data_IF_287028370147
#
_entry.id   IF_287028370147
#
_cell.length_a   1.000
_cell.length_b   1.000
_cell.length_c   1.000
_cell.angle_alpha   90.00
_cell.angle_beta   90.00
_cell.angle_gamma   90.00
#
_symmetry.space_group_name_H-M   'P 1'
#
loop_
_entity.id
_entity.type
_entity.pdbx_description
1 polymer ?
#
# COMPACT_ATOMS: atom_id res chain seq x y z
N UNK A 1 -7.78 -1.34 32.01
CA UNK A 1 -7.84 -0.95 30.53
C UNK A 1 -8.28 -2.18 29.33
N UNK A 2 -9.00 -2.27 28.67
CA UNK A 2 -9.19 -3.32 27.83
C UNK A 2 -8.12 -3.32 26.15
N UNK A 3 -7.72 -4.22 25.89
CA UNK A 3 -7.03 -3.99 24.63
C UNK A 3 -7.71 -3.49 23.69
N UNK A 4 -7.16 -2.38 23.03
CA UNK A 4 -8.01 -1.46 22.35
C UNK A 4 -7.55 -2.45 20.92
N UNK A 5 -7.68 -3.51 20.50
CA UNK A 5 -7.58 -4.46 19.37
C UNK A 5 -8.55 -3.62 18.14
N UNK A 6 -8.02 -2.68 17.54
CA UNK A 6 -8.55 -2.09 16.19
C UNK A 6 -8.70 -2.71 15.25
N UNK A 7 -9.43 -3.07 14.18
CA UNK A 7 -10.07 -4.30 13.10
C UNK A 7 -8.63 -4.29 12.07
N UNK A 8 -7.46 -3.89 12.63
CA UNK A 8 -6.29 -4.20 12.06
C UNK A 8 -4.79 -3.92 12.42
N UNK A 9 -4.90 -4.53 13.52
CA UNK A 9 -3.94 -4.97 14.67
C UNK A 9 -3.84 -6.69 15.02
N UNK A 10 -2.16 -7.01 14.92
CA UNK A 10 -2.41 -8.53 15.15
C UNK A 10 -2.10 -8.52 16.46
N UNK A 11 -3.08 -9.09 17.20
CA UNK A 11 -3.09 -9.96 18.60
C UNK A 11 -2.03 -9.89 19.50
N UNK A 12 -1.69 -9.53 20.37
CA UNK A 12 -0.49 -9.17 21.18
C UNK A 12 0.15 -11.01 20.90
N UNK A 13 -1.00 -12.05 21.59
CA UNK A 13 -0.37 -13.35 22.24
C UNK A 13 0.39 -14.13 20.86
N UNK A 14 -0.50 -13.67 19.59
CA UNK A 14 0.33 -14.62 18.49
C UNK A 14 1.88 -14.00 17.91
N UNK A 15 1.64 -12.23 18.34
CA UNK A 15 2.78 -11.69 17.82
C UNK A 15 4.39 -11.58 18.92
N UNK A 16 3.86 -12.14 20.27
CA UNK A 16 5.04 -12.86 20.94
C UNK A 16 5.17 -14.48 20.50
N UNK A 17 4.01 -15.67 20.21
CA UNK A 17 4.53 -16.72 19.51
C UNK A 17 5.55 -16.42 18.35
N UNK A 18 5.18 -15.47 17.12
CA UNK A 18 5.64 -14.95 16.41
C UNK A 18 7.29 -14.91 16.35
N UNK A 19 7.44 -13.48 17.18
CA UNK A 19 8.79 -12.94 17.55
C UNK A 19 10.18 -14.65 18.14
N UNK A 20 9.08 -15.53 18.99
CA UNK A 20 10.05 -16.42 19.69
C UNK A 20 10.15 -17.42 18.17
N UNK A 21 9.17 -17.70 17.59
CA UNK A 21 10.25 -18.63 16.81
C UNK A 21 10.84 -18.09 15.58
N UNK A 22 10.54 -17.03 15.18
CA UNK A 22 11.53 -15.86 14.57
C UNK A 22 12.84 -16.15 14.96
N UNK A 23 13.24 -16.33 16.30
CA UNK A 23 14.84 -16.08 16.38
C UNK A 23 15.01 -17.28 16.87
N UNK A 24 14.07 -18.38 17.05
CA UNK A 24 14.99 -19.66 17.46
C UNK A 24 15.22 -20.38 16.14
N UNK A 25 14.45 -20.40 15.09
CA UNK A 25 14.53 -20.98 13.89
C UNK A 25 15.56 -20.46 12.63
N UNK A 26 14.81 -18.95 12.46
CA UNK A 26 15.89 -18.58 11.36
C UNK A 26 17.30 -17.56 11.50
N UNK A 27 17.60 -18.52 10.85
CA UNK A 27 19.13 -17.76 10.63
C UNK A 27 19.22 -17.27 9.39
N UNK A 28 19.33 -16.21 8.55
CA UNK A 28 19.63 -15.68 8.06
C UNK A 28 21.44 -16.16 7.12
N UNK A 29 21.17 -16.08 5.77
CA UNK A 29 22.70 -16.41 5.30
C UNK A 29 22.82 -15.14 4.27
N UNK A 30 23.94 -14.70 4.44
CA UNK A 30 24.27 -13.48 3.40
C UNK A 30 25.04 -14.14 1.96
N UNK A 31 24.49 -15.32 1.61
CA UNK A 31 25.50 -15.63 0.50
C UNK A 31 24.89 -15.45 -1.07
N UNK A 32 24.02 -13.96 -0.82
CA UNK A 32 23.44 -13.52 -2.32
C UNK A 32 23.44 -12.31 -2.28
N UNK A 33 24.31 -11.24 -1.29
CA UNK A 33 24.05 -10.20 -0.81
C UNK A 33 24.87 -9.28 -2.40
N UNK A 34 24.37 -8.00 -2.67
CA UNK A 34 24.47 -7.18 -3.75
C UNK A 34 25.77 -6.65 -2.91
N UNK A 35 27.01 -7.51 -2.83
CA UNK A 35 28.28 -6.44 -2.36
C UNK A 35 28.61 -5.00 -2.96
N UNK A 36 28.27 -5.37 -4.27
CA UNK A 36 28.45 -3.94 -5.12
C UNK A 36 27.88 -2.73 -4.82
N UNK A 37 26.73 -3.08 -4.59
CA UNK A 37 25.25 -1.64 -4.43
C UNK A 37 25.95 -1.34 -2.47
N UNK A 38 26.38 -2.27 -1.45
CA UNK A 38 26.69 -1.57 -0.46
C UNK A 38 27.86 -1.17 -0.62
N UNK A 39 28.85 -1.42 -1.26
CA UNK A 39 30.06 -0.66 -1.28
C UNK A 39 29.92 0.50 -2.04
N UNK A 40 29.41 0.81 -3.13
CA UNK A 40 29.17 2.10 -3.83
C UNK A 40 28.57 2.79 -2.94
N UNK A 41 27.60 2.94 -2.11
CA UNK A 41 26.83 3.52 -1.05
C UNK A 41 27.86 4.03 0.15
N UNK A 42 28.80 3.14 0.41
CA UNK A 42 29.68 3.05 1.87
C UNK A 42 30.50 4.35 0.66
N UNK A 43 30.97 4.36 -0.04
CA UNK A 43 31.83 5.28 -0.70
C UNK A 43 31.60 6.72 -1.26
N UNK A 44 30.27 6.40 -1.52
CA UNK A 44 29.27 7.67 -1.67
C UNK A 44 29.59 8.51 0.10
N UNK A 45 28.58 7.96 0.46
CA UNK A 45 28.80 8.64 2.19
C UNK A 45 29.90 9.30 2.58
N UNK A 46 31.03 8.59 2.93
CA UNK A 46 31.70 8.71 3.64
C UNK A 46 32.23 9.61 2.45
N UNK A 47 32.83 9.89 1.33
CA UNK A 47 33.02 10.80 0.17
C UNK A 47 32.32 12.72 0.56
N UNK A 48 30.93 12.30 0.65
CA UNK A 48 30.04 13.58 0.89
C UNK A 48 30.32 13.91 2.64
N UNK A 49 30.55 12.97 3.36
CA UNK A 49 30.61 13.89 4.81
C UNK A 49 32.06 13.62 5.08
N UNK A 50 32.86 13.88 4.00
CA UNK A 50 33.88 14.20 4.16
C UNK A 50 34.42 15.66 3.65
N UNK A 51 33.94 15.88 2.75
CA UNK A 51 33.56 17.16 2.31
C UNK A 51 32.85 18.18 2.84
N UNK A 52 31.79 17.70 3.16
CA UNK A 52 30.87 18.68 3.81
C UNK A 52 31.56 18.77 5.65
N UNK A 53 32.63 17.80 5.89
CA UNK A 53 33.08 18.54 7.57
C UNK A 53 32.20 17.67 8.27
N UNK A 54 31.23 16.83 8.33
CA UNK A 54 30.52 16.47 9.35
C UNK A 54 31.23 15.21 9.81
N UNK A 55 30.57 14.57 11.09
CA UNK A 55 31.60 13.13 11.56
C UNK A 55 30.76 12.28 10.24
N UNK A 56 32.34 11.55 10.16
CA UNK A 56 32.27 10.84 8.64
C UNK A 56 31.71 9.71 9.49
N UNK A 57 30.94 8.68 8.52
CA UNK A 57 30.60 7.11 8.20
C UNK A 57 31.47 6.34 8.82
N UNK A 58 31.52 5.38 9.72
CA UNK A 58 32.56 4.61 9.93
C UNK A 58 31.86 3.44 9.34
N UNK A 59 32.86 1.97 9.44
CA UNK A 59 32.56 0.42 9.27
C UNK A 59 31.61 -0.10 10.24
N UNK A 60 31.06 0.82 11.56
CA UNK A 60 30.20 0.69 12.40
C UNK A 60 28.03 0.89 10.94
N UNK A 61 28.25 1.52 10.61
CA UNK A 61 27.06 1.78 9.96
C UNK A 61 26.94 0.81 9.01
N UNK A 62 27.69 0.68 8.39
CA UNK A 62 27.96 -1.04 7.45
C UNK A 62 27.62 -2.39 8.12
N UNK A 63 28.18 -2.63 9.61
CA UNK A 63 27.58 -3.77 9.79
C UNK A 63 25.94 -3.57 10.78
N UNK A 64 25.74 -2.06 11.11
CA UNK A 64 24.48 -1.92 11.61
C UNK A 64 23.18 -2.00 10.62
N UNK A 65 23.56 -1.70 8.88
CA UNK A 65 22.81 -1.87 8.25
C UNK A 65 22.64 -3.45 7.76
N UNK A 66 23.91 -4.41 7.71
CA UNK A 66 23.44 -5.86 7.72
C UNK A 66 22.79 -6.54 8.48
N UNK A 67 22.38 -5.78 9.45
CA UNK A 67 22.16 -6.38 11.27
C UNK A 67 20.18 -6.04 10.79
N UNK A 68 20.16 -5.11 9.98
CA UNK A 68 18.84 -4.62 9.68
C UNK A 68 18.01 -5.54 8.87
N UNK A 69 19.24 -5.76 7.63
CA UNK A 69 18.84 -6.42 6.56
C UNK A 69 18.43 -8.36 6.99
N UNK A 70 19.19 -8.66 7.70
CA UNK A 70 19.03 -9.85 8.52
C UNK A 70 17.82 -10.05 9.43
N UNK A 71 17.69 -9.01 10.26
CA UNK A 71 16.37 -8.82 10.99
C UNK A 71 15.33 -9.03 9.82
N UNK A 72 15.11 -7.74 8.72
CA UNK A 72 14.06 -7.71 7.70
C UNK A 72 13.83 -9.71 7.31
N UNK A 73 14.87 -10.44 7.35
CA UNK A 73 14.68 -11.65 6.18
C UNK A 73 14.25 -12.47 7.49
N UNK A 74 14.30 -12.16 8.80
CA UNK A 74 13.78 -12.98 10.05
C UNK A 74 12.08 -12.61 9.83
N UNK A 75 11.98 -11.38 9.72
CA UNK A 75 10.88 -11.12 10.18
C UNK A 75 9.88 -12.03 8.85
N UNK A 76 10.31 -11.93 7.55
CA UNK A 76 9.21 -12.72 6.75
C UNK A 76 9.68 -14.10 7.06
N UNK A 77 10.62 -14.57 7.73
CA UNK A 77 10.96 -16.34 7.91
C UNK A 77 11.80 -16.89 6.44
N UNK A 78 12.65 -15.79 5.98
CA UNK A 78 13.43 -16.14 4.81
C UNK A 78 14.66 -16.75 5.50
N UNK A 79 15.06 -17.85 4.58
CA UNK A 79 16.86 -18.21 5.06
C UNK A 79 17.90 -17.22 4.69
N UNK A 80 17.42 -16.47 3.45
CA UNK A 80 18.32 -15.40 2.33
C UNK A 80 18.04 -14.35 2.71
N UNK A 81 19.32 -13.23 2.79
CA UNK A 81 18.57 -11.97 2.53
C UNK A 81 18.43 -11.51 0.64
N UNK A 82 17.24 -11.09 0.87
CA UNK A 82 17.08 -10.10 -0.81
C UNK A 82 17.52 -8.69 -0.84
N UNK A 83 17.67 -8.73 -2.18
CA UNK A 83 17.99 -7.24 -2.49
C UNK A 83 17.01 -5.79 -1.51
N UNK A 84 15.34 -6.45 -1.44
CA UNK A 84 14.66 -5.56 -1.08
C UNK A 84 15.33 -5.35 0.51
N UNK A 85 15.47 -5.87 1.46
CA UNK A 85 15.89 -6.59 2.55
C UNK A 85 17.21 -5.40 2.50
N UNK A 86 17.85 -5.19 1.66
CA UNK A 86 19.48 -4.36 2.07
C UNK A 86 18.60 -3.27 1.15
N UNK A 87 17.65 -2.85 0.53
CA UNK A 87 17.54 -1.37 0.35
C UNK A 87 16.15 -0.46 1.17
N UNK A 88 15.51 -1.65 2.29
CA UNK A 88 14.95 -1.05 3.00
C UNK A 88 15.53 -1.00 4.35
N UNK A 89 17.12 -1.56 4.71
CA UNK A 89 17.75 -1.32 5.60
C UNK A 89 18.78 0.17 5.12
N UNK A 90 19.29 0.50 3.73
CA UNK A 90 19.57 1.68 3.41
C UNK A 90 18.75 3.13 3.57
N UNK A 91 17.67 2.89 3.57
CA UNK A 91 16.72 3.49 3.74
C UNK A 91 16.54 3.96 5.22
N UNK A 92 16.86 3.25 5.86
CA UNK A 92 16.49 3.18 6.99
C UNK A 92 17.60 3.65 7.67
N UNK A 93 18.68 3.24 7.39
CA UNK A 93 20.13 3.76 8.07
C UNK A 93 20.05 5.62 7.52
N UNK A 94 19.58 5.92 5.80
CA UNK A 94 20.05 7.10 5.60
C UNK A 94 18.90 8.13 6.30
N UNK A 95 18.09 7.55 6.56
CA UNK A 95 16.44 8.21 7.34
C UNK A 95 17.19 8.60 8.70
N UNK A 96 17.62 7.69 9.39
CA UNK A 96 18.07 8.03 10.59
C UNK A 96 19.34 8.94 10.78
N UNK A 97 20.49 8.84 9.59
CA UNK A 97 21.43 9.49 9.94
C UNK A 97 21.75 11.31 9.22
N UNK A 98 20.93 11.46 8.31
CA UNK A 98 20.68 12.44 7.63
C UNK A 98 20.52 13.76 8.62
N UNK A 99 19.14 13.30 9.32
CA UNK A 99 18.40 14.61 10.23
C UNK A 99 19.17 14.59 11.38
N UNK A 100 20.28 13.87 11.85
CA UNK A 100 21.55 13.84 12.53
C UNK A 100 22.22 15.10 12.71
N UNK A 101 22.65 15.25 11.37
CA UNK A 101 23.59 16.34 10.50
C UNK A 101 22.97 17.89 10.77
N UNK A 102 23.63 18.58 10.81
CA UNK A 102 23.69 20.25 10.89
C UNK A 102 22.80 20.66 9.73
N UNK A 103 21.79 21.49 9.64
CA UNK A 103 20.83 22.18 8.82
C UNK A 103 21.18 21.60 7.52
N UNK A 104 21.91 22.80 7.34
CA UNK A 104 22.83 23.14 5.95
C UNK A 104 23.45 21.67 5.01
N UNK A 105 23.84 21.22 6.29
CA UNK A 105 24.74 19.43 5.80
C UNK A 105 23.27 18.84 5.24
N UNK A 106 22.48 18.54 5.95
CA UNK A 106 21.37 17.98 5.88
C UNK A 106 20.68 18.09 4.76
N UNK A 107 20.55 19.53 4.29
CA UNK A 107 20.01 19.68 2.76
C UNK A 107 21.17 19.33 1.67
N UNK A 108 21.96 19.54 1.74
CA UNK A 108 22.80 18.94 0.84
C UNK A 108 22.64 17.51 0.84
N UNK A 109 23.28 16.59 1.84
CA UNK A 109 23.25 15.04 1.77
C UNK A 109 21.58 14.44 1.12
N UNK A 110 20.40 15.50 1.80
CA UNK A 110 19.35 14.74 1.25
C UNK A 110 19.33 14.82 -0.05
N UNK A 111 19.74 15.72 -0.62
CA UNK A 111 19.64 16.10 -2.15
C UNK A 111 20.08 15.48 -2.68
N UNK A 112 21.87 14.51 -2.56
CA UNK A 112 22.51 13.52 -3.07
C UNK A 112 21.93 12.09 -2.79
N UNK A 113 21.22 11.67 -1.99
CA UNK A 113 20.56 10.35 -1.78
C UNK A 113 19.35 10.35 -2.29
N UNK A 114 18.67 10.97 -2.24
CA UNK A 114 17.41 11.11 -2.83
C UNK A 114 16.64 9.66 -3.82
N UNK A 115 18.02 9.29 -4.42
CA UNK A 115 17.70 8.14 -5.29
C UNK A 115 17.51 7.15 -4.29
N UNK A 116 17.87 6.86 -3.27
CA UNK A 116 18.15 5.63 -2.77
C UNK A 116 16.61 5.69 -1.44
N UNK A 117 16.19 6.70 -1.32
CA UNK A 117 14.93 6.92 -0.73
C UNK A 117 13.80 6.83 -1.18
N UNK A 118 13.61 6.66 -2.40
CA UNK A 118 12.62 7.10 -3.57
C UNK A 118 12.29 5.24 -3.65
N UNK A 119 12.84 4.20 -3.79
CA UNK A 119 12.57 3.17 -4.13
C UNK A 119 11.44 2.05 -3.65
N UNK A 120 10.98 2.27 -2.49
CA UNK A 120 9.27 1.56 -2.44
C UNK A 120 8.24 2.76 -2.59
N UNK A 121 8.63 3.89 -2.83
CA UNK A 121 7.08 4.21 -3.55
C UNK A 121 6.34 4.23 -4.29
N UNK A 122 7.17 4.11 -5.68
CA UNK A 122 7.04 4.50 -7.04
C UNK A 122 5.70 3.24 -7.20
N UNK A 123 5.49 1.52 -6.76
CA UNK A 123 4.61 0.77 -6.65
C UNK A 123 3.29 1.41 -6.44
N UNK A 124 2.92 2.16 -5.71
CA UNK A 124 1.95 2.67 -5.27
C UNK A 124 1.17 4.39 -6.04
N UNK A 125 2.41 5.11 -6.90
CA UNK A 125 2.47 5.80 -7.35
C UNK A 125 1.88 5.24 -9.11
N UNK A 126 2.45 4.12 -9.28
CA UNK A 126 2.04 3.46 -10.60
C UNK A 126 0.59 2.22 -10.03
N UNK A 127 0.64 2.16 -8.93
CA UNK A 127 -0.92 1.38 -8.85
C UNK A 127 -2.28 2.74 -9.03
N UNK A 128 -1.63 3.86 -8.51
CA UNK A 128 -2.73 5.21 -8.51
C UNK A 128 -2.98 5.34 -9.55
N UNK A 129 -1.55 5.46 -10.70
CA UNK A 129 -2.00 6.07 -12.18
C UNK A 129 -2.46 5.37 -12.78
N UNK A 130 -2.85 3.74 -12.82
CA UNK A 130 -3.44 2.90 -13.39
C UNK A 130 -5.09 2.59 -12.98
N UNK A 131 -5.05 2.71 -11.20
CA UNK A 131 -6.47 2.55 -10.61
C UNK A 131 -7.33 4.08 -11.35
N UNK A 132 -6.39 5.67 -11.69
CA UNK A 132 -6.72 6.12 -11.63
C UNK A 132 -7.47 6.34 -13.58
N UNK A 133 -6.70 5.58 -14.59
CA UNK A 133 -6.97 5.00 -15.69
C UNK A 133 -7.98 4.43 -15.82
N UNK A 134 -8.46 3.30 -15.13
CA UNK A 134 -9.29 2.43 -15.02
C UNK A 134 -10.79 2.68 -14.47
N UNK A 135 -10.68 3.93 -13.72
CA UNK A 135 -11.88 4.16 -13.30
C UNK A 135 -12.49 5.92 -14.28
N UNK A 136 -11.62 6.05 -14.82
CA UNK A 136 -11.72 6.84 -15.69
C UNK A 136 -12.66 6.48 -16.97
N UNK A 137 -12.16 5.49 -17.36
CA UNK A 137 -12.60 4.63 -18.56
C UNK A 137 -13.81 3.97 -18.02
N UNK A 138 -14.30 3.80 -16.77
CA UNK A 138 -15.69 3.35 -16.32
C UNK A 138 -16.52 4.39 -16.03
N UNK A 139 -16.35 5.71 -15.64
CA UNK A 139 -17.12 6.90 -15.64
C UNK A 139 -17.27 7.15 -16.92
N UNK A 140 -16.64 6.92 -18.12
CA UNK A 140 -16.86 6.83 -19.30
C UNK A 140 -17.82 5.83 -20.09
N UNK A 141 -17.47 4.86 -19.93
CA UNK A 141 -18.24 4.03 -20.15
C UNK A 141 -20.05 4.12 -19.96
N UNK A 142 -19.89 4.43 -18.26
CA UNK A 142 -21.25 4.98 -17.57
C UNK A 142 -21.96 5.90 -18.47
N UNK A 143 -21.14 6.38 -18.49
CA UNK A 143 -21.75 8.20 -18.88
C UNK A 143 -22.24 8.16 -20.16
N UNK A 144 -21.59 6.80 -20.98
CA UNK A 144 -22.09 6.84 -22.78
C UNK A 144 -23.31 5.80 -22.31
N UNK A 145 -22.97 4.93 -21.83
CA UNK A 145 -25.07 3.81 -21.48
C UNK A 145 -25.79 4.97 -20.89
N UNK A 146 -25.43 6.02 -19.81
CA UNK A 146 -26.64 6.79 -19.29
C UNK A 146 -27.23 7.66 -20.78
N UNK A 147 -26.15 7.77 -21.85
CA UNK A 147 -26.25 8.47 -23.16
C UNK A 147 -27.19 8.24 -23.77
N UNK A 148 -26.94 6.33 -24.09
CA UNK A 148 -27.40 6.03 -25.04
C UNK A 148 -29.44 5.22 -24.60
N UNK A 149 -29.18 5.35 -23.01
CA UNK A 149 -30.86 5.02 -22.71
C UNK A 149 -31.55 6.29 -22.76
N UNK A 150 -30.57 7.53 -22.84
CA UNK A 150 -31.80 8.28 -22.85
C UNK A 150 -32.20 9.01 -24.14
N UNK A 151 -31.56 8.19 -25.05
CA UNK A 151 -31.80 8.26 -26.43
C UNK A 151 -32.51 6.80 -26.81
N UNK A 152 -32.93 5.97 -26.81
CA UNK A 152 -33.66 5.00 -26.98
C UNK A 152 -34.94 4.69 -26.03
N UNK A 153 -35.39 6.08 -25.01
CA UNK A 153 -36.76 6.56 -24.30
C UNK A 153 -37.11 5.60 -23.20
N UNK A 154 -35.92 5.35 -22.35
CA UNK A 154 -36.01 4.56 -21.62
C UNK A 154 -35.95 4.70 -20.20
N UNK A 155 -36.93 6.23 -19.89
CA UNK A 155 -36.44 6.77 -19.04
C UNK A 155 -37.40 6.97 -18.26
N UNK A 156 -37.72 5.63 -17.48
CA UNK A 156 -38.47 5.66 -16.23
C UNK A 156 -37.82 4.03 -15.28
N UNK A 157 -37.62 4.89 -14.35
CA UNK A 157 -37.05 4.20 -12.66
C UNK A 157 -36.50 5.16 -12.30
N UNK A 158 -36.10 6.33 -11.61
CA UNK A 158 -35.59 6.95 -10.97
C UNK A 158 -36.32 7.99 -9.64
N UNK A 159 -37.48 7.95 -9.43
CA UNK A 159 -37.74 8.29 -7.93
C UNK A 159 -38.58 7.38 -6.94
N UNK A 160 -37.86 6.85 -6.36
CA UNK A 160 -38.29 6.46 -4.97
C UNK A 160 -38.08 7.05 -3.84
N UNK A 161 -38.98 7.84 -3.18
CA UNK A 161 -38.77 8.44 -2.28
C UNK A 161 -40.59 8.81 -1.55
N UNK A 162 -40.55 8.20 -0.29
CA UNK A 162 -41.82 8.28 -0.01
C UNK A 162 -43.18 9.08 0.30
N UNK A 163 -44.33 8.33 0.28
CA UNK A 163 -45.67 9.12 0.64
C UNK A 163 -46.60 9.40 0.34
N UNK A 164 -48.20 9.10 0.08
CA UNK A 164 -49.17 9.86 0.01
C UNK A 164 -50.42 8.89 -0.49
N UNK A 165 -51.47 8.04 0.21
CA UNK A 165 -52.69 7.70 0.25
C UNK A 165 -53.36 8.13 -1.00
N UNK A 166 -53.70 7.38 -2.04
CA UNK A 166 -55.45 7.09 -2.23
C UNK A 166 -55.67 6.02 -3.14
N UNK A 167 -56.87 5.57 -2.85
CA UNK A 167 -57.33 3.91 -3.50
C UNK A 167 -57.57 4.29 -4.83
N UNK A 168 -57.69 3.39 -5.86
CA UNK A 168 -58.54 2.64 -6.78
C UNK A 168 -57.28 2.91 -8.10
N UNK A 169 -58.01 1.29 -8.84
CA UNK A 169 -58.46 1.00 -9.96
C UNK A 169 -57.72 1.06 -11.50
N UNK A 170 -57.25 -0.22 -12.01
CA UNK A 170 -56.63 -0.39 -12.94
C UNK A 170 -55.51 -1.20 -12.92
N UNK A 171 -55.73 -2.38 -12.95
CA UNK A 171 -54.80 -3.48 -13.27
C UNK A 171 -54.23 -3.33 -15.08
N UNK A 172 -52.93 -4.36 -15.24
CA UNK A 172 -52.32 -3.61 -16.53
C UNK A 172 -50.99 -3.59 -16.83
N UNK A 173 -50.37 -3.85 -17.26
CA UNK A 173 -48.67 -3.81 -17.52
C UNK A 173 -47.44 -3.70 -16.72
N UNK A 174 -46.87 -4.61 -15.97
CA UNK A 174 -45.81 -4.87 -15.39
C UNK A 174 -45.29 -5.77 -15.71
N UNK A 175 -45.77 -5.90 -17.26
CA UNK A 175 -44.47 -7.73 -17.61
C UNK A 175 -43.09 -6.96 -18.75
N UNK A 176 -42.80 -5.87 -18.67
CA UNK A 176 -41.50 -5.15 -19.46
C UNK A 176 -40.31 -4.44 -18.63
N UNK A 177 -40.58 -5.38 -17.39
CA UNK A 177 -39.22 -4.58 -16.32
C UNK A 177 -38.09 -5.71 -16.43
N UNK A 178 -38.40 -6.96 -16.54
CA UNK A 178 -37.29 -8.18 -15.80
C UNK A 178 -36.50 -8.50 -17.10
N UNK A 179 -36.54 -7.50 -18.42
CA UNK A 179 -35.45 -7.82 -19.03
C UNK A 179 -34.28 -6.96 -19.24
N UNK A 180 -34.25 -6.24 -18.74
CA UNK A 180 -33.41 -5.02 -18.27
C UNK A 180 -32.28 -5.26 -17.15
N UNK A 181 -32.70 -5.68 -16.07
CA UNK A 181 -32.28 -6.31 -15.09
C UNK A 181 -30.87 -7.53 -14.94
N UNK A 182 -30.94 -8.37 -16.41
CA UNK A 182 -30.23 -9.05 -16.20
C UNK A 182 -29.10 -8.68 -16.99
N UNK A 183 -28.63 -7.54 -17.82
CA UNK A 183 -27.23 -7.30 -17.89
C UNK A 183 -26.33 -5.94 -16.98
N UNK A 184 -27.02 -5.76 -16.21
CA UNK A 184 -26.41 -5.30 -14.96
C UNK A 184 -25.71 -6.01 -13.76
N UNK A 185 -26.30 -7.36 -14.13
CA UNK A 185 -25.66 -8.58 -13.54
C UNK A 185 -24.06 -9.01 -13.64
N UNK A 186 -23.61 -8.87 -14.78
CA UNK A 186 -22.44 -8.90 -15.65
C UNK A 186 -21.50 -7.93 -15.60
N UNK A 187 -21.37 -7.01 -14.46
CA UNK A 187 -20.59 -6.67 -13.82
C UNK A 187 -20.14 -7.08 -12.93
N UNK A 188 -19.03 -7.50 -12.41
CA UNK A 188 -18.77 -7.80 -11.02
C UNK A 188 -18.75 -7.52 -10.03
N UNK A 189 -19.57 -7.51 -9.35
CA UNK A 189 -20.21 -7.15 -7.94
C UNK A 189 -19.04 -6.79 -7.33
N UNK A 190 -18.53 -5.39 -7.31
CA UNK A 190 -17.19 -4.96 -6.19
C UNK A 190 -17.52 -3.97 -5.79
N UNK A 191 -18.60 -4.41 -5.29
CA UNK A 191 -19.21 -3.08 -4.17
C UNK A 191 -19.12 -3.12 -3.14
N UNK A 192 -18.11 -2.24 -2.13
CA UNK A 192 -17.59 -2.35 -1.00
C UNK A 192 -19.59 -2.26 0.12
N UNK A 193 -18.92 -3.19 1.12
CA UNK A 193 -20.23 -3.33 2.12
C UNK A 193 -19.37 -2.01 3.50
N UNK A 194 -20.19 -0.74 3.26
CA UNK A 194 -19.54 -0.07 4.41
C UNK A 194 -20.52 -1.10 5.93
N UNK A 195 -20.13 -1.28 6.93
CA UNK A 195 -19.75 -1.12 8.39
C UNK A 195 -21.31 -1.90 8.69
N UNK A 196 -21.61 -3.26 8.55
CA UNK A 196 -22.30 -3.93 9.64
C UNK A 196 -21.37 -5.79 10.13
N UNK A 197 -20.54 -5.50 11.09
CA UNK A 197 -20.53 -6.67 12.49
C UNK A 197 -21.45 -6.53 13.52
N UNK A 198 -22.60 -7.49 13.58
CA UNK A 198 -22.93 -7.74 15.05
C UNK A 198 -23.69 -9.15 14.74
N UNK A 199 -23.14 -10.48 15.44
CA UNK A 199 -23.37 -11.54 16.03
C UNK A 199 -24.80 -12.00 15.74
N UNK A 200 -24.75 -13.67 14.97
CA UNK A 200 -25.74 -14.53 15.51
C UNK A 200 -25.38 -15.29 16.37
N UNK A 201 -26.45 -15.24 17.29
CA UNK A 201 -26.85 -16.02 18.27
C UNK A 201 -28.08 -16.28 17.58
#
# INVERSE_FOLDING_TARGET
MPPENGPGTIPQDQLKKYIMYARDKVTPKLHQMDENKVSRLYGELRRESLQTGSIPITVRHLDSMIRVAEAHARMYLRDHVRADGIDMAISVMINSFIPSQKYTVMRTLHKSFVKYIRHHRDSDELLLFCLNELVREAVREAVRMCQLAHRSGLAACARRGDAGLDHGRHGGVCLARARAQRALVALPRVVAVPGQWVHCA
#
